data_IF_454641090468
#
_entry.id   IF_454641090468
#
_cell.length_a   1.000
_cell.length_b   1.000
_cell.length_c   1.000
_cell.angle_alpha   90.00
_cell.angle_beta   90.00
_cell.angle_gamma   90.00
#
_symmetry.space_group_name_H-M   'P 1'
#
loop_
_entity.id
_entity.type
_entity.pdbx_description
1 polymer ?
#
# COMPACT_ATOMS: atom_id res chain seq x y z
N UNK A 1 -26.62 -25.79 12.44
CA UNK A 1 -26.59 -24.53 12.73
C UNK A 1 -25.65 -23.74 13.46
N UNK A 2 -25.10 -23.96 14.39
CA UNK A 2 -24.95 -23.32 15.65
C UNK A 2 -22.93 -23.35 15.02
N UNK A 3 -22.28 -24.03 14.75
CA UNK A 3 -20.94 -24.11 14.21
C UNK A 3 -20.76 -23.37 13.11
N UNK A 4 -21.55 -24.15 11.90
CA UNK A 4 -21.15 -23.26 10.64
C UNK A 4 -21.46 -21.64 11.02
N UNK A 5 -22.53 -20.83 11.60
CA UNK A 5 -22.29 -19.74 12.08
C UNK A 5 -21.19 -19.33 13.04
N UNK A 6 -20.33 -20.21 13.67
CA UNK A 6 -19.33 -19.42 14.20
C UNK A 6 -18.37 -19.67 13.18
N UNK A 7 -18.66 -20.37 12.56
CA UNK A 7 -17.32 -20.33 11.20
C UNK A 7 -17.12 -19.35 10.35
N UNK A 8 -18.62 -18.76 9.81
CA UNK A 8 -18.64 -17.72 9.01
C UNK A 8 -18.60 -16.55 9.92
N UNK A 9 -18.65 -16.39 10.99
CA UNK A 9 -18.14 -15.31 11.70
C UNK A 9 -16.78 -14.91 11.90
N UNK A 10 -16.10 -16.19 12.57
CA UNK A 10 -14.49 -16.16 12.49
C UNK A 10 -13.86 -15.93 11.66
N UNK A 11 -14.65 -15.84 10.02
CA UNK A 11 -14.11 -16.14 9.02
C UNK A 11 -14.33 -14.39 8.71
N UNK A 12 -15.47 -13.81 9.17
CA UNK A 12 -15.50 -11.98 8.67
C UNK A 12 -14.85 -11.32 9.60
N UNK A 13 -14.56 -12.05 10.50
CA UNK A 13 -13.69 -11.24 12.00
C UNK A 13 -12.02 -10.99 11.36
N UNK A 14 -11.86 -12.41 10.70
CA UNK A 14 -10.48 -12.70 10.43
C UNK A 14 -9.96 -11.82 8.90
N UNK A 15 -10.88 -12.00 8.01
CA UNK A 15 -11.24 -11.24 6.98
C UNK A 15 -11.27 -9.73 7.21
N UNK A 16 -11.79 -8.93 7.94
CA UNK A 16 -11.89 -7.73 8.31
C UNK A 16 -10.46 -7.10 9.43
N UNK A 17 -10.21 -8.24 10.22
CA UNK A 17 -8.48 -7.47 10.40
C UNK A 17 -7.71 -7.55 9.61
N UNK A 18 -7.76 -8.47 8.69
CA UNK A 18 -6.27 -8.78 7.67
C UNK A 18 -6.74 -7.82 6.48
N UNK A 19 -7.61 -7.02 6.20
CA UNK A 19 -8.11 -5.74 5.38
C UNK A 19 -7.21 -4.94 6.40
N UNK A 20 -7.37 -4.78 7.50
CA UNK A 20 -7.07 -3.21 8.17
C UNK A 20 -5.88 -3.53 8.28
N UNK A 21 -5.38 -4.32 8.55
CA UNK A 21 -3.96 -4.59 8.90
C UNK A 21 -2.61 -4.43 7.16
N UNK A 22 -3.62 -4.63 5.93
CA UNK A 22 -3.13 -4.99 5.07
C UNK A 22 -2.72 -3.98 4.71
N UNK A 23 -4.24 -3.08 4.42
CA UNK A 23 -4.48 -1.50 4.20
C UNK A 23 -2.74 -0.71 4.88
N UNK A 24 -2.57 -1.10 6.41
CA UNK A 24 -1.94 -0.12 7.05
C UNK A 24 -0.52 -0.43 6.40
N UNK A 25 -0.16 -1.83 6.09
CA UNK A 25 1.16 -2.47 5.56
C UNK A 25 1.64 -1.33 4.62
N UNK A 26 0.08 -1.68 3.56
CA UNK A 26 0.23 -0.82 1.89
C UNK A 26 0.59 0.27 2.13
N UNK A 27 -0.03 1.31 3.14
CA UNK A 27 0.25 2.66 3.06
C UNK A 27 1.42 3.12 3.97
N UNK A 28 2.12 2.01 4.31
CA UNK A 28 3.56 2.28 5.72
C UNK A 28 3.14 2.66 6.85
N UNK A 29 1.76 2.86 7.17
CA UNK A 29 1.42 3.32 8.35
C UNK A 29 1.38 2.29 9.51
N UNK A 30 1.60 2.44 10.75
CA UNK A 30 1.49 1.96 12.04
C UNK A 30 0.47 1.15 12.03
N UNK A 31 0.75 -0.59 12.35
CA UNK A 31 -0.35 -1.72 12.43
C UNK A 31 -1.71 -1.44 12.70
N UNK A 32 -1.67 -0.76 14.04
CA UNK A 32 -2.96 -0.43 14.30
C UNK A 32 -3.34 0.91 14.15
N UNK A 33 -3.12 1.56 13.16
CA UNK A 33 -3.74 3.02 12.92
C UNK A 33 -4.89 2.42 12.42
N UNK A 34 -5.67 4.02 11.81
CA UNK A 34 -7.37 3.70 11.27
C UNK A 34 -6.60 3.27 9.49
N UNK A 35 -7.08 2.59 9.35
CA UNK A 35 -6.54 1.96 7.82
C UNK A 35 -7.63 2.66 7.10
N UNK A 36 -8.81 3.57 7.26
CA UNK A 36 -9.79 4.58 6.44
C UNK A 36 -9.24 5.52 6.78
N UNK A 37 -8.75 6.03 7.81
CA UNK A 37 -8.40 7.62 7.75
C UNK A 37 -7.81 8.19 6.55
N UNK A 38 -8.55 9.58 6.18
CA UNK A 38 -8.08 9.93 5.34
C UNK A 38 -6.58 10.39 5.44
N UNK A 39 -5.83 10.49 4.40
CA UNK A 39 -4.85 11.01 3.89
C UNK A 39 -4.51 12.83 3.73
N UNK A 40 -3.96 13.52 4.50
CA UNK A 40 -3.48 14.80 4.23
C UNK A 40 -3.08 14.93 2.55
N UNK A 41 -3.52 15.94 2.05
CA UNK A 41 -3.04 16.80 0.77
C UNK A 41 -1.06 16.60 1.09
N UNK A 42 -0.71 16.87 2.03
CA UNK A 42 0.69 17.05 2.05
C UNK A 42 1.39 15.62 1.87
N UNK A 43 0.63 14.37 2.69
CA UNK A 43 0.92 13.32 2.31
C UNK A 43 0.83 12.48 0.64
N UNK A 44 -0.09 12.49 0.15
CA UNK A 44 -0.35 12.65 -0.94
C UNK A 44 0.61 13.59 -2.00
N UNK A 45 0.79 14.48 -1.94
CA UNK A 45 2.01 15.48 -2.48
C UNK A 45 3.25 14.64 -2.21
N UNK A 46 3.62 14.20 -1.12
CA UNK A 46 5.27 13.55 -1.25
C UNK A 46 5.05 12.15 -1.81
N UNK A 47 4.02 11.65 -1.64
CA UNK A 47 3.67 10.26 -2.28
C UNK A 47 3.98 10.62 -3.63
N UNK A 48 3.25 11.00 -4.57
CA UNK A 48 3.08 11.55 -5.69
C UNK A 48 4.28 11.99 -6.28
N UNK A 49 5.34 12.73 -5.72
CA UNK A 49 6.37 13.14 -5.47
C UNK A 49 7.98 12.11 -5.61
N UNK A 50 7.79 11.35 -4.71
CA UNK A 50 8.71 9.97 -4.25
C UNK A 50 8.12 9.29 -6.15
N UNK A 51 7.07 9.08 -6.45
CA UNK A 51 7.23 7.96 -7.47
C UNK A 51 6.95 8.93 -8.55
N UNK A 52 7.22 9.84 -8.89
CA UNK A 52 7.84 10.86 -9.70
C UNK A 52 9.23 10.82 -10.08
N UNK A 53 10.11 11.10 -9.22
CA UNK A 53 11.17 11.15 -8.56
C UNK A 53 11.74 9.38 -8.91
N UNK A 54 11.49 8.52 -8.77
CA UNK A 54 11.82 6.88 -8.63
C UNK A 54 11.78 6.93 -10.16
N UNK A 55 10.01 6.85 -10.72
CA UNK A 55 9.86 6.57 -12.23
C UNK A 55 11.03 7.85 -13.62
N UNK A 56 11.30 9.06 -12.81
CA UNK A 56 12.33 9.68 -13.87
C UNK A 56 14.00 9.52 -13.53
N UNK A 57 14.02 8.78 -12.45
CA UNK A 57 15.40 7.90 -11.83
C UNK A 57 15.65 7.03 -12.93
N UNK A 58 14.43 6.20 -12.49
CA UNK A 58 14.57 4.57 -13.74
C UNK A 58 14.49 5.05 -15.43
N UNK A 59 13.70 6.02 -15.55
CA UNK A 59 14.02 6.29 -17.26
C UNK A 59 15.25 6.52 -17.37
N UNK A 60 15.98 7.88 -17.00
CA UNK A 60 17.05 8.14 -17.07
C UNK A 60 18.10 7.28 -16.85
N UNK A 61 18.27 6.32 -16.26
CA UNK A 61 18.64 4.83 -15.99
C UNK A 61 18.94 4.57 -17.12
N UNK A 62 17.62 3.79 -17.77
CA UNK A 62 17.19 3.18 -18.56
C UNK A 62 17.99 4.13 -20.17
N UNK A 63 17.76 5.13 -20.16
CA UNK A 63 18.58 6.06 -21.61
C UNK A 63 20.22 5.74 -21.51
N UNK A 64 20.71 6.03 -20.01
CA UNK A 64 21.88 5.97 -19.49
C UNK A 64 22.52 4.62 -20.00
N UNK A 65 21.97 3.54 -19.91
CA UNK A 65 22.37 2.03 -20.17
C UNK A 65 22.27 1.94 -21.99
N UNK A 66 21.19 2.79 -22.21
CA UNK A 66 21.28 2.35 -24.02
C UNK A 66 22.09 3.41 -25.09
N UNK A 67 22.67 4.36 -23.99
CA UNK A 67 23.84 5.50 -24.79
C UNK A 67 24.80 4.74 -24.34
N UNK A 68 25.04 3.80 -23.53
CA UNK A 68 26.51 2.58 -23.37
C UNK A 68 26.67 1.85 -23.61
N UNK A 69 25.84 0.85 -24.51
CA UNK A 69 25.62 -0.23 -25.23
C UNK A 69 25.66 0.05 -26.57
N UNK A 70 25.49 1.18 -26.77
CA UNK A 70 26.20 1.31 -28.56
C UNK A 70 27.47 2.16 -28.36
#
# INVERSE_FOLDING_TARGET
>A
MKQLKTILVSLLVGLLIGMALGVNIGREKPLLSNPFAKESLVDRAKQLGNETLEKGGKALEKTGQALQGK
#
